data_IF_755540907987
#
_entry.id   IF_755540907987
#
_cell.length_a   1.000
_cell.length_b   1.000
_cell.length_c   1.000
_cell.angle_alpha   90.00
_cell.angle_beta   90.00
_cell.angle_gamma   90.00
#
_symmetry.space_group_name_H-M   'P 1'
#
loop_
_entity.id
_entity.type
_entity.pdbx_description
1 polymer ?
#
# COMPACT_ATOMS: atom_id res chain seq x y z
N UNK A 1 -13.47 -13.89 9.49
CA UNK A 1 -13.64 -13.64 10.99
C UNK A 1 -15.37 -14.23 11.29
N UNK A 2 -15.20 -15.25 12.14
CA UNK A 2 -16.71 -16.03 12.41
C UNK A 2 -17.42 -14.25 13.18
N UNK A 3 -18.90 -14.69 13.17
CA UNK A 3 -19.59 -13.56 13.89
C UNK A 3 -18.99 -13.40 15.44
N UNK A 4 -18.48 -14.31 16.06
CA UNK A 4 -18.24 -14.33 17.54
C UNK A 4 -16.58 -13.42 17.39
N UNK A 5 -15.62 -13.65 16.44
CA UNK A 5 -14.71 -12.59 16.47
C UNK A 5 -15.17 -11.11 15.96
N UNK A 6 -15.74 -11.30 15.13
CA UNK A 6 -16.12 -9.90 14.85
C UNK A 6 -16.68 -8.95 15.93
N UNK A 7 -17.90 -9.59 16.53
CA UNK A 7 -18.35 -9.10 18.04
C UNK A 7 -17.25 -8.47 18.73
N UNK A 8 -16.40 -9.41 19.32
CA UNK A 8 -15.43 -9.44 20.01
C UNK A 8 -14.29 -7.88 19.36
N UNK A 9 -14.43 -8.13 18.22
CA UNK A 9 -13.20 -7.10 17.89
C UNK A 9 -13.75 -5.96 17.83
N UNK A 10 -14.87 -5.21 17.43
CA UNK A 10 -15.98 -4.41 17.19
C UNK A 10 -15.92 -3.59 19.13
N UNK A 11 -16.21 -4.50 19.93
CA UNK A 11 -15.96 -4.45 21.52
C UNK A 11 -15.32 -4.04 21.83
N UNK A 12 -13.82 -4.62 21.62
CA UNK A 12 -12.62 -4.09 21.85
C UNK A 12 -12.28 -2.48 21.06
N UNK A 13 -12.46 -2.50 19.90
CA UNK A 13 -12.31 -1.37 19.34
C UNK A 13 -13.23 0.13 19.99
N UNK A 14 -14.30 -0.39 20.38
CA UNK A 14 -14.87 0.83 21.41
C UNK A 14 -14.66 1.08 22.22
N UNK A 15 -14.23 -0.07 23.40
CA UNK A 15 -13.59 0.43 24.49
C UNK A 15 -11.73 0.69 24.67
N UNK A 16 -11.29 0.88 23.51
CA UNK A 16 -9.84 1.25 23.08
C UNK A 16 -10.04 3.00 22.99
N UNK A 17 -11.13 3.59 22.49
CA UNK A 17 -11.00 4.67 21.71
C UNK A 17 -10.62 5.96 22.51
N UNK A 18 -10.80 5.68 23.87
CA UNK A 18 -9.80 6.96 24.75
C UNK A 18 -8.12 6.79 24.66
N UNK A 19 -7.85 6.29 23.97
CA UNK A 19 -6.60 6.14 23.79
C UNK A 19 -5.86 5.43 22.12
N UNK A 20 -6.68 4.68 21.73
CA UNK A 20 -5.89 4.21 20.25
C UNK A 20 -7.37 3.64 19.84
N UNK A 21 -8.07 4.98 19.13
CA UNK A 21 -9.11 4.78 18.46
C UNK A 21 -8.84 4.06 16.87
N UNK A 22 -9.89 2.88 16.66
CA UNK A 22 -10.17 2.30 15.54
C UNK A 22 -10.39 2.98 14.57
N UNK A 23 -10.12 2.19 13.24
CA UNK A 23 -11.13 3.25 12.29
C UNK A 23 -11.35 1.81 11.27
N UNK A 24 -12.86 1.60 11.66
CA UNK A 24 -14.04 0.49 10.18
C UNK A 24 -13.67 1.30 8.93
N UNK A 25 -13.18 0.52 8.36
CA UNK A 25 -12.79 0.49 6.43
C UNK A 25 -13.58 -0.66 6.13
N UNK A 26 -13.91 -0.42 4.53
CA UNK A 26 -14.44 -0.92 3.83
C UNK A 26 -13.66 -1.90 3.41
N UNK A 27 -13.33 -3.16 3.18
CA UNK A 27 -12.18 -3.70 2.43
C UNK A 27 -12.15 -4.11 1.19
N UNK A 28 -11.41 -3.46 0.63
CA UNK A 28 -11.37 -3.41 -1.18
C UNK A 28 -10.21 -4.31 -1.49
N UNK A 29 -10.20 -5.79 -2.03
CA UNK A 29 -9.41 -6.18 -2.58
C UNK A 29 -8.43 -6.21 -3.46
N UNK A 30 -7.12 -6.15 -3.11
CA UNK A 30 -5.95 -5.40 -3.39
C UNK A 30 -5.88 -5.99 -5.19
N UNK A 31 -5.59 -5.31 -5.86
CA UNK A 31 -5.15 -5.70 -7.28
C UNK A 31 -4.09 -6.52 -7.30
N UNK A 32 -3.26 -7.44 -7.93
CA UNK A 32 -2.30 -7.87 -8.64
C UNK A 32 -1.99 -7.34 -9.44
N UNK A 33 -0.67 -7.48 -10.05
CA UNK A 33 0.50 -7.12 -11.01
C UNK A 33 1.02 -7.91 -10.99
N UNK A 34 1.64 -8.01 -12.35
CA UNK A 34 2.85 -9.02 -13.04
C UNK A 34 4.11 -8.09 -12.96
N UNK A 35 5.25 -7.98 -12.64
CA UNK A 35 6.54 -7.93 -12.28
C UNK A 35 7.47 -8.30 -12.07
N UNK A 36 8.75 -8.07 -12.42
CA UNK A 36 9.59 -8.66 -12.05
C UNK A 36 11.20 -7.82 -11.41
N UNK A 37 11.93 -8.66 -10.74
CA UNK A 37 13.08 -8.46 -10.31
C UNK A 37 14.16 -8.99 -10.96
N UNK A 38 15.29 -8.40 -10.37
CA UNK A 38 16.47 -9.20 -10.49
C UNK A 38 17.22 -9.65 -9.33
N UNK A 39 17.41 -10.72 -9.64
CA UNK A 39 18.11 -11.57 -8.58
C UNK A 39 19.24 -11.58 -8.81
N UNK A 40 20.28 -10.74 -8.09
CA UNK A 40 22.23 -10.16 -8.86
C UNK A 40 23.01 -11.65 -8.08
N UNK A 41 21.99 -12.53 -7.28
CA UNK A 41 22.97 -13.18 -7.13
C UNK A 41 23.11 -14.38 -8.11
N UNK A 42 22.03 -14.98 -8.84
CA UNK A 42 21.88 -15.58 -9.70
C UNK A 42 21.95 -14.79 -11.37
N UNK A 43 22.45 -13.16 -11.61
CA UNK A 43 22.23 -12.90 -12.49
C UNK A 43 21.06 -12.81 -13.96
N UNK A 44 19.92 -12.88 -12.59
CA UNK A 44 18.91 -13.33 -13.69
C UNK A 44 17.45 -12.41 -13.32
N UNK A 45 16.99 -12.01 -14.22
CA UNK A 45 15.42 -11.49 -14.14
C UNK A 45 13.99 -12.27 -13.64
N UNK A 46 13.77 -12.46 -12.67
CA UNK A 46 12.98 -13.12 -11.95
C UNK A 46 11.29 -12.50 -11.83
N UNK A 47 10.37 -13.33 -13.06
CA UNK A 47 9.12 -13.02 -12.52
C UNK A 47 8.37 -13.23 -11.32
N UNK A 48 7.45 -11.99 -10.74
CA UNK A 48 7.03 -11.99 -9.91
C UNK A 48 5.57 -11.21 -9.86
N UNK A 49 4.60 -12.27 -9.66
CA UNK A 49 3.52 -11.76 -9.36
C UNK A 49 2.86 -11.00 -8.33
N UNK A 50 2.25 -10.10 -8.33
CA UNK A 50 2.40 -9.16 -6.91
C UNK A 50 1.17 -8.42 -6.78
N UNK A 51 1.15 -7.95 -5.18
CA UNK A 51 -0.11 -7.30 -4.85
C UNK A 51 0.83 -5.56 -4.73
N UNK A 52 -0.20 -4.66 -5.30
CA UNK A 52 1.10 -3.51 -5.00
C UNK A 52 -0.37 -2.11 -4.30
N UNK A 53 0.87 -2.07 -3.32
CA UNK A 53 0.47 -1.00 -2.45
C UNK A 53 1.15 0.26 -3.35
N UNK A 54 0.37 1.44 -3.81
CA UNK A 54 0.77 2.66 -3.90
C UNK A 54 1.08 3.84 -2.99
N UNK A 55 1.66 4.40 -2.81
CA UNK A 55 2.31 5.42 -1.73
C UNK A 55 3.34 6.98 -2.80
N UNK A 56 1.54 7.84 -2.57
CA UNK A 56 1.77 8.99 -3.18
C UNK A 56 2.83 10.03 -2.07
N UNK A 57 3.34 10.62 -3.26
CA UNK A 57 4.04 11.82 -2.40
C UNK A 57 3.86 13.08 -2.73
N UNK A 58 2.69 13.74 -1.64
CA UNK A 58 2.57 15.28 -1.55
C UNK A 58 3.36 16.45 -1.30
N UNK A 59 4.21 17.38 -1.87
CA UNK A 59 4.34 18.50 -1.41
C UNK A 59 3.61 19.94 -1.11
N UNK A 60 3.67 20.86 -0.54
CA UNK A 60 3.15 21.99 -0.61
C UNK A 60 3.96 22.76 -0.79
N UNK A 61 3.13 23.76 -2.44
CA UNK A 61 3.84 24.81 -2.93
C UNK A 61 3.07 26.15 -2.95
N UNK A 62 4.14 26.96 -2.48
CA UNK A 62 3.44 28.45 -2.65
C UNK A 62 3.10 28.82 -0.83
N UNK A 63 2.86 30.04 -0.50
CA UNK A 63 2.93 30.59 0.43
C UNK A 63 1.34 31.27 1.40
N UNK A 64 0.97 31.04 2.39
CA UNK A 64 -0.05 31.63 2.76
C UNK A 64 -1.23 30.67 2.51
N UNK A 65 -2.11 31.58 1.81
CA UNK A 65 -3.43 31.20 1.20
C UNK A 65 -3.41 30.55 -0.08
N UNK A 66 -2.24 30.38 -0.89
CA UNK A 66 -2.33 30.15 -1.87
C UNK A 66 -1.73 28.85 -1.85
N UNK A 67 -1.13 28.43 -0.64
CA UNK A 67 -0.36 27.05 -0.70
C UNK A 67 -1.21 25.79 -1.37
N UNK A 68 -0.91 25.17 -1.66
CA UNK A 68 -1.27 24.27 -2.47
C UNK A 68 -0.49 23.27 -2.14
N UNK A 69 -1.30 21.68 -2.15
CA UNK A 69 -0.65 20.18 -2.71
C UNK A 69 -0.69 19.53 -4.05
N UNK A 70 0.69 19.24 -4.05
CA UNK A 70 0.84 18.57 -5.67
C UNK A 70 1.64 17.92 -5.45
N UNK A 71 1.23 16.49 -5.92
CA UNK A 71 1.53 15.27 -6.26
C UNK A 71 3.42 15.47 -6.31
N UNK A 72 4.08 14.73 -6.18
CA UNK A 72 5.49 14.49 -6.45
C UNK A 72 5.97 13.18 -7.34
N UNK A 73 4.90 12.22 -7.11
CA UNK A 73 5.35 11.20 -7.47
C UNK A 73 4.69 10.20 -6.62
N UNK A 74 4.86 9.21 -6.85
CA UNK A 74 4.45 7.42 -6.39
C UNK A 74 5.10 6.57 -6.37
N UNK A 75 5.78 6.33 -5.15
CA UNK A 75 6.06 4.74 -5.09
C UNK A 75 5.41 3.47 -4.84
N UNK A 76 5.84 2.45 -5.75
CA UNK A 76 4.86 0.99 -5.88
C UNK A 76 5.76 0.69 -5.06
N UNK A 77 5.37 -0.25 -3.93
CA UNK A 77 5.82 -1.30 -3.47
C UNK A 77 5.09 -2.38 -3.62
N UNK A 78 5.87 -3.30 -4.21
CA UNK A 78 4.99 -4.49 -5.08
C UNK A 78 5.52 -5.74 -4.39
N UNK A 79 4.28 -6.06 -3.49
CA UNK A 79 4.99 -7.49 -2.71
C UNK A 79 4.67 -9.11 -3.23
N UNK A 80 5.21 -10.22 -2.69
CA UNK A 80 4.84 -11.55 -3.09
C UNK A 80 2.97 -11.55 -3.12
N UNK A 81 2.36 -12.24 -4.27
CA UNK A 81 1.30 -12.42 -3.80
C UNK A 81 0.09 -13.19 -2.86
N UNK A 82 0.98 -13.93 -1.88
CA UNK A 82 1.41 -14.76 -1.35
C UNK A 82 0.77 -13.82 0.26
N UNK A 83 0.95 -13.30 0.09
CA UNK A 83 1.47 -11.88 1.54
C UNK A 83 0.13 -11.32 1.36
N UNK A 84 -0.67 -11.32 2.74
CA UNK A 84 -1.61 -10.92 3.27
C UNK A 84 -1.81 -9.34 3.53
N UNK A 85 -0.42 -9.07 3.83
CA UNK A 85 -0.24 -7.66 4.68
C UNK A 85 1.09 -7.24 3.84
N UNK A 86 0.85 -5.74 3.00
CA UNK A 86 1.49 -4.98 2.13
C UNK A 86 2.22 -3.91 3.29
N UNK A 87 3.70 -3.70 3.47
CA UNK A 87 4.54 -3.60 4.15
C UNK A 87 5.99 -3.44 3.89
N UNK A 88 6.90 -2.72 4.48
CA UNK A 88 8.21 -2.63 3.88
C UNK A 88 8.62 -4.15 4.11
N UNK A 89 8.96 -4.70 3.48
CA UNK A 89 9.27 -6.49 3.58
C UNK A 89 10.65 -6.61 2.09
N UNK A 90 11.61 -7.46 2.95
CA UNK A 90 12.79 -7.73 2.26
C UNK A 90 12.52 -8.31 0.25
N UNK A 91 11.34 -8.80 0.66
CA UNK A 91 11.28 -9.62 -0.84
C UNK A 91 10.33 -8.25 -1.87
N UNK A 92 10.59 -6.90 -1.01
CA UNK A 92 9.78 -6.21 -2.11
C UNK A 92 10.12 -5.51 -3.38
N UNK A 93 9.06 -5.31 -4.09
CA UNK A 93 9.86 -4.33 -5.47
C UNK A 93 9.63 -3.29 -5.48
N UNK A 94 10.12 -2.36 -5.32
CA UNK A 94 10.14 -0.80 -5.10
C UNK A 94 10.41 -0.14 -6.73
N UNK A 95 9.46 0.28 -7.02
CA UNK A 95 9.44 0.80 -8.14
C UNK A 95 8.99 2.32 -8.52
N UNK A 96 9.13 3.15 -9.61
CA UNK A 96 8.74 4.59 -9.28
C UNK A 96 7.35 4.43 -10.56
N UNK A 97 6.30 5.12 -10.07
CA UNK A 97 5.02 5.26 -11.05
C UNK A 97 5.08 6.28 -12.49
N UNK A 98 4.82 6.00 -13.27
CA UNK A 98 4.03 6.60 -14.57
C UNK A 98 2.61 6.55 -14.75
N UNK A 99 2.36 7.72 -15.04
CA UNK A 99 0.89 7.32 -15.67
C UNK A 99 0.80 6.75 -16.92
N UNK A 100 -0.17 5.49 -17.23
CA UNK A 100 -0.35 4.88 -18.41
C UNK A 100 -0.77 6.05 -19.73
N UNK A 101 -0.34 5.56 -20.88
CA UNK A 101 -0.64 6.70 -22.00
C UNK A 101 -2.15 6.62 -21.90
N UNK A 102 -2.85 7.79 -22.14
CA UNK A 102 -4.14 7.65 -22.98
C UNK A 102 -4.19 6.83 -24.16
N UNK A 103 -5.76 5.84 -23.87
CA UNK A 103 -5.47 4.71 -25.03
C UNK A 103 -6.90 5.51 -26.11
#
# INVERSE_FOLDING_TARGET
>A
LSQADWSSAVDEAIQAFPKSPYILQRYHKPRTVDASWVDLDAGQVVPMKGRVRLCPYYFVHGDGDQARTKLGGILATICPADKKIIHGMTDAILAPCTVAPEQ
#
